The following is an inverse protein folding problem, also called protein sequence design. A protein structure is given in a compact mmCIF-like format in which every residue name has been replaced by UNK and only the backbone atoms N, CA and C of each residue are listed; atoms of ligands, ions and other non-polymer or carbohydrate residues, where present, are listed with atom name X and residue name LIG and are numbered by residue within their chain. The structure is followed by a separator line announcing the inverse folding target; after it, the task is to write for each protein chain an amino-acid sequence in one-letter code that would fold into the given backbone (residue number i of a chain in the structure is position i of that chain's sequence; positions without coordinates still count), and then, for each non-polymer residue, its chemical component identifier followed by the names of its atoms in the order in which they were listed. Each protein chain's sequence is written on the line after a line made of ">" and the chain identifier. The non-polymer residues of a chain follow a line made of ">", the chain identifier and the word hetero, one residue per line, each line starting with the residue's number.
data_IF_241963671313
#
_entry.id   IF_241963671313
#
_cell.length_a   1.000
_cell.length_b   1.000
_cell.length_c   1.000
_cell.angle_alpha   90.00
_cell.angle_beta   90.00
_cell.angle_gamma   90.00
#
_symmetry.space_group_name_H-M   'P 1'
#
loop_
_entity.id
_entity.type
_entity.pdbx_description
1 polymer ?
#
# COMPACT_ATOMS: atom_id res chain seq x y z
N UNK A 1 75.71 -34.46 -20.07
CA UNK A 1 74.24 -35.32 -20.37
C UNK A 1 73.67 -34.05 -18.64
N UNK A 2 74.06 -33.91 -17.75
CA UNK A 2 73.50 -33.45 -16.76
C UNK A 2 72.78 -31.91 -16.94
N UNK A 3 73.34 -30.49 -18.24
CA UNK A 3 73.08 -29.79 -17.94
C UNK A 3 71.34 -29.89 -18.76
N UNK A 4 71.47 -30.48 -19.21
CA UNK A 4 69.83 -30.43 -20.82
C UNK A 4 69.01 -31.53 -19.57
N UNK A 5 69.01 -32.17 -19.20
CA UNK A 5 67.91 -32.81 -17.73
C UNK A 5 67.34 -31.30 -16.67
N UNK A 6 68.33 -30.42 -16.18
CA UNK A 6 68.09 -29.84 -15.25
C UNK A 6 67.04 -28.28 -16.51
N UNK A 7 67.36 -28.16 -17.67
CA UNK A 7 66.99 -27.18 -18.31
C UNK A 7 65.55 -27.77 -19.33
N UNK A 8 65.38 -29.13 -19.30
CA UNK A 8 64.13 -29.78 -19.28
C UNK A 8 62.75 -29.74 -18.00
N UNK A 9 63.92 -29.91 -16.81
CA UNK A 9 62.90 -30.11 -15.67
C UNK A 9 62.30 -28.83 -15.67
N UNK A 10 63.13 -27.55 -15.37
CA UNK A 10 63.15 -26.25 -15.56
C UNK A 10 61.96 -26.02 -16.45
N UNK A 11 61.58 -26.25 -17.61
CA UNK A 11 61.11 -26.14 -18.95
C UNK A 11 59.77 -27.09 -18.63
N UNK A 12 59.77 -27.70 -18.17
CA UNK A 12 58.20 -28.53 -17.76
C UNK A 12 57.78 -27.92 -16.64
N UNK A 13 58.58 -27.61 -15.42
CA UNK A 13 57.96 -26.88 -14.01
C UNK A 13 56.98 -25.39 -14.48
N UNK A 14 57.64 -24.69 -15.56
CA UNK A 14 57.46 -23.69 -15.95
C UNK A 14 55.93 -23.60 -16.73
N UNK A 15 55.84 -24.69 -17.76
CA UNK A 15 54.69 -25.30 -18.17
C UNK A 15 53.58 -25.60 -17.20
N UNK A 16 53.57 -26.41 -16.65
CA UNK A 16 53.26 -27.23 -14.83
C UNK A 16 52.52 -25.48 -14.68
N UNK A 17 53.50 -24.24 -13.95
CA UNK A 17 52.73 -23.20 -13.46
C UNK A 17 51.88 -23.00 -14.45
N UNK A 18 52.67 -22.30 -15.66
CA UNK A 18 51.37 -21.85 -16.41
C UNK A 18 50.25 -22.69 -16.73
N UNK A 19 50.00 -23.98 -16.75
CA UNK A 19 48.76 -23.99 -16.94
C UNK A 19 48.25 -24.13 -15.82
N UNK A 20 48.94 -24.35 -14.22
CA UNK A 20 47.89 -23.98 -13.06
C UNK A 20 47.44 -22.62 -12.99
N UNK A 21 48.22 -21.62 -13.47
CA UNK A 21 47.60 -20.16 -13.28
C UNK A 21 46.69 -19.75 -14.48
N UNK A 22 46.72 -20.40 -15.46
CA UNK A 22 45.54 -20.00 -16.77
C UNK A 22 44.53 -20.72 -16.28
N UNK A 23 44.49 -21.69 -15.78
CA UNK A 23 43.89 -22.20 -15.50
C UNK A 23 42.44 -21.66 -14.04
N UNK A 24 43.49 -21.08 -13.34
CA UNK A 24 43.31 -20.10 -12.15
C UNK A 24 42.54 -19.14 -12.63
N UNK A 25 43.49 -18.63 -13.35
CA UNK A 25 43.00 -17.43 -14.05
C UNK A 25 41.60 -17.13 -15.11
N UNK A 26 41.16 -18.64 -16.19
CA UNK A 26 39.76 -18.93 -16.38
C UNK A 26 38.56 -18.94 -15.73
N UNK A 27 39.09 -19.97 -14.43
CA UNK A 27 37.94 -20.42 -13.29
C UNK A 27 37.39 -18.72 -12.70
N UNK A 28 38.73 -17.82 -12.03
CA UNK A 28 38.16 -16.75 -11.92
C UNK A 28 37.44 -16.05 -12.75
N UNK A 29 37.75 -15.82 -14.04
CA UNK A 29 37.11 -15.26 -15.05
C UNK A 29 35.91 -15.66 -14.76
N UNK A 30 35.41 -16.40 -14.90
CA UNK A 30 34.01 -17.47 -15.01
C UNK A 30 33.40 -17.42 -13.80
N UNK A 31 33.76 -16.63 -13.26
CA UNK A 31 33.24 -16.13 -11.58
C UNK A 31 33.44 -17.08 -10.46
N UNK A 32 34.09 -18.32 -10.80
CA UNK A 32 34.54 -19.03 -9.72
C UNK A 32 35.42 -18.98 -8.19
N UNK A 33 35.15 -19.52 -6.93
CA UNK A 33 36.33 -19.32 -6.07
C UNK A 33 35.87 -20.61 -5.37
N UNK A 34 37.14 -20.21 -4.69
CA UNK A 34 37.72 -21.42 -3.75
C UNK A 34 37.04 -21.11 -2.28
N UNK A 35 36.21 -22.30 -1.64
CA UNK A 35 35.54 -22.68 -0.94
C UNK A 35 36.68 -22.86 0.19
N UNK A 36 37.46 -22.48 0.92
CA UNK A 36 38.32 -22.94 1.56
C UNK A 36 37.76 -23.92 3.04
N UNK A 37 36.55 -23.38 3.24
CA UNK A 37 36.01 -24.78 4.41
C UNK A 37 35.87 -25.74 3.95
N UNK A 38 35.39 -25.83 2.37
CA UNK A 38 35.00 -27.17 1.59
C UNK A 38 35.88 -27.58 1.01
N UNK A 39 37.03 -26.70 0.58
CA UNK A 39 38.05 -27.05 -0.81
C UNK A 39 36.80 -27.71 -1.84
N UNK A 40 35.91 -26.68 -1.74
CA UNK A 40 35.20 -26.87 -3.20
C UNK A 40 35.51 -25.42 -3.95
N UNK A 41 35.38 -26.09 -5.63
CA UNK A 41 34.99 -24.89 -6.84
C UNK A 41 33.40 -24.13 -6.17
N UNK A 42 33.09 -23.08 -5.95
CA UNK A 42 31.31 -22.65 -6.10
C UNK A 42 31.48 -21.38 -7.32
N UNK A 43 30.54 -21.06 -8.03
CA UNK A 43 30.15 -20.31 -8.59
C UNK A 43 30.11 -19.16 -7.89
N UNK A 44 30.34 -17.97 -7.80
CA UNK A 44 29.98 -16.79 -7.17
C UNK A 44 28.31 -16.17 -7.79
N UNK A 45 27.89 -15.62 -6.63
CA UNK A 45 26.49 -14.78 -6.96
C UNK A 45 26.93 -13.45 -6.41
N UNK A 46 25.90 -12.31 -6.89
CA UNK A 46 25.95 -11.18 -6.50
C UNK A 46 25.08 -10.73 -5.81
N UNK A 47 25.03 -9.70 -4.91
CA UNK A 47 24.01 -8.83 -4.40
C UNK A 47 23.58 -7.60 -5.27
N UNK A 48 22.39 -6.51 -5.55
CA UNK A 48 22.47 -5.70 -6.18
C UNK A 48 21.84 -4.74 -4.87
N UNK A 49 22.10 -3.85 -4.04
CA UNK A 49 21.51 -2.97 -3.28
C UNK A 49 21.27 -1.82 -3.80
N UNK A 50 19.57 -1.75 -3.37
CA UNK A 50 19.21 -0.16 -3.40
C UNK A 50 18.47 0.23 -2.10
N UNK A 51 18.76 1.34 -1.70
CA UNK A 51 18.32 2.13 -0.88
C UNK A 51 17.44 3.79 -1.01
N UNK A 52 16.64 4.24 -0.09
CA UNK A 52 15.93 5.13 0.03
C UNK A 52 15.82 6.10 1.22
N UNK A 53 16.94 7.24 1.59
CA UNK A 53 17.56 7.81 0.33
C UNK A 53 18.80 7.03 0.08
N UNK A 54 19.51 7.35 -1.08
CA UNK A 54 20.61 6.73 -1.63
C UNK A 54 21.80 7.10 -0.56
N UNK A 55 23.11 6.33 -0.96
CA UNK A 55 24.27 6.90 -0.38
C UNK A 55 24.54 6.13 0.96
N UNK A 56 23.58 5.29 1.58
CA UNK A 56 23.85 4.26 2.52
C UNK A 56 24.92 3.48 2.64
N UNK A 57 25.83 3.76 3.65
CA UNK A 57 26.90 2.73 3.93
C UNK A 57 26.69 1.47 4.48
N UNK A 58 27.14 0.55 4.02
CA UNK A 58 26.79 -1.11 4.05
C UNK A 58 28.09 -2.00 4.74
N UNK A 59 27.09 -2.58 5.29
CA UNK A 59 27.94 -3.94 6.25
C UNK A 59 27.32 -5.47 5.74
N UNK A 60 27.89 -6.40 5.16
CA UNK A 60 27.57 -7.30 5.02
C UNK A 60 28.64 -8.41 5.73
N UNK A 61 27.61 -9.42 6.51
CA UNK A 61 28.56 -10.53 7.48
C UNK A 61 29.28 -10.16 8.63
N UNK A 62 29.26 -8.36 8.90
CA UNK A 62 29.97 -7.80 9.82
C UNK A 62 31.10 -7.05 9.24
N UNK A 63 31.39 -7.33 8.03
CA UNK A 63 32.29 -6.45 7.32
C UNK A 63 31.82 -5.04 6.44
N UNK A 64 32.74 -3.99 6.87
CA UNK A 64 32.06 -2.60 6.16
C UNK A 64 32.58 -2.74 4.89
N UNK A 65 32.06 -2.45 3.69
CA UNK A 65 32.10 -2.53 2.26
C UNK A 65 32.21 -1.09 1.93
N UNK A 66 33.54 -0.84 1.34
CA UNK A 66 33.88 0.44 0.54
C UNK A 66 33.15 0.49 -0.38
N UNK A 67 32.00 0.65 -0.24
CA UNK A 67 30.56 1.44 -1.18
C UNK A 67 29.25 1.90 -0.79
N UNK A 68 29.01 2.58 -0.86
CA UNK A 68 27.67 3.05 -0.47
C UNK A 68 26.14 2.82 -1.59
N UNK A 69 25.03 2.76 -1.18
CA UNK A 69 24.13 2.22 -1.98
C UNK A 69 23.46 3.51 -2.94
N UNK A 70 23.45 2.86 -4.11
CA UNK A 70 22.88 1.90 -5.07
C UNK A 70 24.18 1.17 -5.42
N UNK A 71 24.25 -0.37 -5.28
CA UNK A 71 25.65 -0.81 -5.50
C UNK A 71 25.30 -2.53 -5.79
N UNK A 72 26.58 -2.74 -6.36
CA UNK A 72 26.34 -4.58 -6.36
C UNK A 72 27.57 -4.92 -5.84
N UNK A 73 27.48 -5.66 -5.22
CA UNK A 73 28.55 -6.71 -4.42
C UNK A 73 28.86 -8.21 -5.00
N UNK A 74 29.88 -7.76 -5.79
CA UNK A 74 30.06 -9.06 -7.33
C UNK A 74 31.16 -10.20 -6.54
N UNK A 75 31.25 -11.19 -7.02
CA UNK A 75 32.26 -12.56 -6.20
C UNK A 75 32.12 -12.61 -4.80
N UNK A 76 30.55 -13.30 -4.22
CA UNK A 76 30.04 -13.82 -3.07
C UNK A 76 30.36 -15.21 -3.33
N UNK A 77 30.74 -16.08 -2.31
CA UNK A 77 30.21 -17.36 -2.21
C UNK A 77 28.83 -17.33 -1.44
N UNK A 78 28.20 -18.88 -2.59
CA UNK A 78 26.86 -19.15 -2.21
C UNK A 78 26.95 -19.12 -0.57
N UNK A 79 25.78 -18.44 0.24
CA UNK A 79 25.26 -18.59 1.36
C UNK A 79 24.57 -17.62 2.22
N UNK A 80 23.94 -17.44 3.59
CA UNK A 80 23.28 -16.23 4.19
C UNK A 80 24.54 -15.55 4.58
N UNK A 81 24.15 -14.14 4.23
CA UNK A 81 24.10 -12.81 4.75
C UNK A 81 23.39 -11.73 5.38
N UNK A 82 24.05 -11.14 6.60
CA UNK A 82 23.64 -10.26 7.11
C UNK A 82 23.67 -9.52 6.78
N UNK A 83 22.95 -8.20 5.55
CA UNK A 83 23.32 -6.73 5.39
C UNK A 83 22.59 -5.88 6.42
N UNK A 84 23.42 -4.84 6.27
CA UNK A 84 23.14 -3.78 7.45
C UNK A 84 23.89 -2.24 6.44
N UNK A 85 22.53 -1.81 6.34
CA UNK A 85 22.61 -0.34 6.35
C UNK A 85 22.36 0.50 6.91
N UNK A 86 23.50 1.61 6.83
CA UNK A 86 23.59 2.51 8.03
C UNK A 86 23.42 4.45 6.76
N UNK A 87 22.89 5.27 7.21
CA UNK A 87 23.34 6.72 7.13
C UNK A 87 22.90 7.40 8.17
N UNK A 88 23.84 8.48 7.77
CA UNK A 88 23.54 9.53 9.09
C UNK A 88 22.09 10.28 8.81
N UNK A 89 21.48 10.81 9.93
CA UNK A 89 20.40 10.85 10.11
C UNK A 89 19.02 9.97 10.12
N UNK A 90 19.05 8.32 9.69
CA UNK A 90 18.16 7.70 9.30
C UNK A 90 18.68 6.54 10.16
N UNK A 91 17.36 5.80 10.85
CA UNK A 91 17.61 4.54 11.37
C UNK A 91 18.48 3.63 10.00
N UNK A 92 18.91 2.67 11.12
CA UNK A 92 19.25 1.61 10.10
C UNK A 92 18.61 0.68 10.45
N UNK A 93 18.52 -0.40 8.59
CA UNK A 93 18.31 -1.13 8.18
C UNK A 93 19.04 -2.38 8.53
N UNK A 94 18.44 -3.66 8.84
CA UNK A 94 19.06 -4.56 8.82
C UNK A 94 18.18 -5.70 8.06
N UNK A 95 19.01 -6.81 7.38
CA UNK A 95 17.99 -8.18 6.50
C UNK A 95 19.05 -9.63 6.09
N UNK A 96 18.46 -10.00 6.23
CA UNK A 96 19.16 -11.54 5.33
C UNK A 96 18.71 -11.86 4.18
N UNK A 97 19.82 -11.81 3.70
CA UNK A 97 20.14 -12.17 2.44
C UNK A 97 20.69 -13.69 1.64
N UNK A 98 20.02 -14.88 1.11
CA UNK A 98 20.14 -15.85 0.63
C UNK A 98 21.37 -15.18 -0.73
N UNK A 99 22.18 -15.67 -0.83
CA UNK A 99 23.25 -15.16 -1.72
C UNK A 99 23.10 -17.04 -3.03
N UNK A 100 22.54 -17.34 -4.01
CA UNK A 100 22.80 -18.13 -4.31
C UNK A 100 23.73 -18.31 -5.56
N UNK A 101 23.95 -19.79 -6.26
CA UNK A 101 25.64 -20.05 -7.16
C UNK A 101 25.17 -19.37 -8.48
N UNK A 102 26.11 -18.40 -9.04
CA UNK A 102 25.64 -17.67 -10.21
C UNK A 102 24.16 -16.81 -10.60
N UNK A 103 23.80 -16.31 -9.30
CA UNK A 103 22.35 -15.44 -9.26
C UNK A 103 23.15 -14.40 -8.68
N UNK A 104 22.00 -13.18 -9.13
CA UNK A 104 22.18 -11.90 -8.46
C UNK A 104 20.40 -12.14 -7.50
N UNK A 105 20.95 -12.13 -6.59
CA UNK A 105 20.23 -11.74 -5.10
C UNK A 105 19.73 -10.31 -5.34
N UNK A 106 18.14 -9.62 -5.29
CA UNK A 106 18.74 -8.32 -5.19
C UNK A 106 17.50 -7.81 -4.10
N UNK A 107 18.17 -6.93 -3.24
CA UNK A 107 17.51 -6.00 -2.33
C UNK A 107 17.51 -4.32 -2.88
N UNK A 108 16.64 -4.22 -3.25
CA UNK A 108 16.15 -3.02 -4.08
C UNK A 108 15.03 -2.60 -3.04
N UNK A 109 14.65 -1.24 -2.99
CA UNK A 109 13.77 -0.24 -2.46
C UNK A 109 14.06 -0.25 -1.04
N UNK A 110 14.81 -0.54 -0.32
CA UNK A 110 14.87 -0.45 1.39
C UNK A 110 14.46 0.98 1.75
N UNK A 111 13.59 1.04 2.31
CA UNK A 111 13.55 2.42 2.91
C UNK A 111 13.71 3.13 4.13
N UNK A 112 15.09 3.52 4.47
CA UNK A 112 15.43 4.05 5.55
C UNK A 112 14.83 5.15 5.79
N UNK A 113 14.24 5.02 7.60
CA UNK A 113 13.18 5.89 7.82
C UNK A 113 14.02 7.25 8.99
N UNK A 114 13.87 8.41 8.88
CA UNK A 114 14.48 9.42 9.43
C UNK A 114 14.20 9.13 10.86
N UNK A 115 15.65 9.28 11.66
CA UNK A 115 15.55 8.96 12.95
C UNK A 115 15.11 10.40 13.99
N UNK A 116 15.08 10.99 13.61
CA UNK A 116 14.62 12.17 14.30
C UNK A 116 13.68 12.73 13.25
N UNK A 117 12.32 12.56 13.72
CA UNK A 117 10.78 12.98 12.84
C UNK A 117 10.65 14.05 13.78
N UNK A 118 10.77 15.29 12.76
CA UNK A 118 10.18 16.96 12.83
C UNK A 118 8.83 17.20 12.71
N UNK A 119 7.89 16.87 13.79
CA UNK A 119 6.65 17.14 12.76
C UNK A 119 6.38 18.66 12.89
N UNK A 120 6.29 19.64 11.72
CA UNK A 120 5.83 20.73 11.63
C UNK A 120 4.01 21.08 11.28
N UNK A 121 3.37 21.82 12.06
CA UNK A 121 2.25 22.10 11.86
C UNK A 121 1.56 23.02 11.02
N UNK A 122 0.78 22.71 10.16
CA UNK A 122 0.87 23.11 8.63
C UNK A 122 -0.90 24.27 9.16
N UNK A 123 -1.96 23.61 10.06
CA UNK A 123 -2.63 24.28 10.64
C UNK A 123 -3.12 24.22 12.13
N UNK A 124 -3.09 25.17 12.89
CA UNK A 124 -3.06 25.43 14.15
C UNK A 124 -4.63 25.40 14.52
N UNK A 125 -5.69 25.42 13.79
CA UNK A 125 -7.09 25.31 14.32
C UNK A 125 -7.10 23.85 14.33
N UNK A 126 -7.96 23.55 15.42
CA UNK A 126 -8.88 21.85 15.21
C UNK A 126 -9.60 21.42 14.34
N UNK A 127 -8.83 20.21 13.83
CA UNK A 127 -9.47 19.74 12.52
C UNK A 127 -9.99 18.14 13.35
N UNK A 128 -10.85 18.04 12.43
CA UNK A 128 -11.87 17.01 13.03
C UNK A 128 -11.65 15.70 12.09
N UNK A 129 -11.37 15.64 11.06
CA UNK A 129 -11.27 15.05 9.80
C UNK A 129 -10.47 15.39 8.68
N UNK A 130 -9.86 14.55 7.97
CA UNK A 130 -8.99 15.11 6.86
C UNK A 130 -9.26 13.92 5.81
N UNK A 131 -9.02 14.87 4.02
CA UNK A 131 -9.31 13.90 2.99
C UNK A 131 -8.17 14.61 1.43
N UNK A 132 -7.16 13.77 1.43
CA UNK A 132 -6.06 13.86 0.02
C UNK A 132 -7.27 14.35 -0.79
N UNK A 133 -6.53 14.93 -2.13
CA UNK A 133 -6.54 14.96 -3.24
C UNK A 133 -6.09 13.50 -3.92
N UNK A 134 -7.12 12.75 -5.10
CA UNK A 134 -6.01 11.75 -5.71
C UNK A 134 -4.75 12.35 -6.77
N UNK A 135 -4.34 13.68 -6.71
CA UNK A 135 -3.38 14.41 -7.49
C UNK A 135 -2.43 14.22 -6.08
N UNK A 136 -2.53 14.14 -5.01
CA UNK A 136 -2.10 14.64 -3.85
C UNK A 136 -1.22 16.13 -4.03
N UNK A 137 -2.46 16.49 -4.26
CA UNK A 137 -1.90 18.85 -4.68
C UNK A 137 -2.57 19.60 -3.91
N UNK A 138 -3.77 18.89 -3.23
CA UNK A 138 -4.36 19.32 -1.55
C UNK A 138 -5.11 18.17 -0.59
N UNK A 139 -5.32 19.03 0.07
CA UNK A 139 -5.82 18.54 1.51
C UNK A 139 -7.17 19.23 2.25
N UNK A 140 -8.56 18.64 1.99
CA UNK A 140 -8.96 19.19 2.80
C UNK A 140 -9.40 18.59 4.15
N UNK A 141 -9.70 19.19 5.16
CA UNK A 141 -10.11 19.16 6.62
C UNK A 141 -11.59 19.63 7.12
N UNK A 142 -12.04 19.09 7.75
CA UNK A 142 -13.18 19.51 8.27
C UNK A 142 -13.46 19.64 9.49
N UNK A 143 -14.29 20.83 10.19
CA UNK A 143 -14.84 20.81 11.50
C UNK A 143 -16.00 20.81 11.72
N UNK A 144 -16.28 20.89 13.18
CA UNK A 144 -17.96 21.20 13.16
C UNK A 144 -18.48 21.73 12.55
N UNK A 145 -18.16 23.36 11.47
CA UNK A 145 -18.92 24.10 11.05
C UNK A 145 -18.34 24.34 9.79
N UNK A 146 -17.23 24.04 9.39
CA UNK A 146 -16.50 24.22 8.15
C UNK A 146 -15.87 23.21 7.51
N UNK A 147 -15.35 23.21 6.27
CA UNK A 147 -14.96 22.34 5.42
C UNK A 147 -13.70 23.35 4.96
N UNK A 148 -12.93 23.64 4.83
CA UNK A 148 -11.43 23.75 4.31
C UNK A 148 -10.64 23.44 3.01
N UNK A 149 -10.26 23.81 2.61
CA UNK A 149 -9.48 22.91 1.62
C UNK A 149 -7.74 24.05 1.78
N UNK A 150 -6.72 23.10 2.03
CA UNK A 150 -5.02 23.20 2.03
C UNK A 150 -4.67 23.48 0.47
N UNK A 151 -3.86 24.25 0.05
CA UNK A 151 -3.25 23.64 -0.88
C UNK A 151 -1.63 23.47 0.01
N UNK A 152 -1.24 22.20 -0.90
CA UNK A 152 0.10 21.65 -0.54
C UNK A 152 1.36 22.78 -1.10
N UNK A 153 1.15 23.09 -2.30
CA UNK A 153 1.78 23.71 -3.02
C UNK A 153 2.19 25.21 -2.60
N UNK A 154 0.34 25.76 -2.61
CA UNK A 154 0.82 27.48 -2.26
C UNK A 154 0.53 27.45 -0.85
N UNK A 155 0.71 26.80 -0.13
CA UNK A 155 0.45 26.81 1.56
C UNK A 155 -0.72 27.88 1.85
N UNK A 156 -2.15 28.11 0.75
CA UNK A 156 -2.83 29.03 1.18
C UNK A 156 -3.91 28.17 1.70
N UNK A 157 -4.84 28.15 2.20
CA UNK A 157 -6.04 27.78 2.66
C UNK A 157 -7.55 28.43 2.39
N UNK A 158 -8.24 28.29 2.09
CA UNK A 158 -9.81 28.93 1.31
C UNK A 158 -11.19 27.63 1.94
N UNK A 159 -12.12 28.54 2.41
CA UNK A 159 -13.13 27.93 3.10
C UNK A 159 -14.17 27.09 1.91
N UNK A 160 -14.37 25.78 1.99
CA UNK A 160 -15.52 25.40 0.50
C UNK A 160 -16.40 25.18 0.86
N UNK A 161 -16.87 25.12 2.37
CA UNK A 161 -18.38 25.12 2.86
C UNK A 161 -18.94 25.47 3.53
N UNK A 162 -19.29 25.97 4.33
CA UNK A 162 -19.74 26.71 5.50
C UNK A 162 -21.39 26.46 5.68
N UNK A 163 -22.19 27.16 6.96
CA UNK A 163 -23.61 27.33 7.15
C UNK A 163 -23.80 28.60 5.77
N UNK A 164 -22.93 29.27 5.76
CA UNK A 164 -23.49 30.42 5.21
C UNK A 164 -23.98 29.61 3.52
N UNK A 165 -22.82 29.43 3.10
CA UNK A 165 -22.40 28.98 1.84
C UNK A 165 -23.81 27.45 1.23
N UNK A 166 -23.92 26.86 1.95
CA UNK A 166 -25.08 25.54 2.21
C UNK A 166 -26.12 26.42 1.97
N UNK A 167 -26.76 27.60 2.63
CA UNK A 167 -27.96 28.22 2.59
C UNK A 167 -28.25 29.34 1.26
N UNK A 168 -27.07 29.41 0.66
CA UNK A 168 -27.37 29.83 -0.94
C UNK A 168 -27.52 28.79 -1.84
N UNK A 169 -27.01 27.63 -1.90
CA UNK A 169 -27.41 27.20 -2.74
C UNK A 169 -28.81 25.33 -2.19
N UNK A 170 -28.97 25.11 -1.45
CA UNK A 170 -30.04 24.22 -0.69
C UNK A 170 -30.44 25.47 0.48
N UNK A 171 -31.90 25.24 -0.32
CA UNK A 171 -33.41 26.02 -0.05
C UNK A 171 -33.80 24.41 0.44
N UNK A 172 -35.41 25.11 0.92
CA UNK A 172 -36.28 24.34 1.53
C UNK A 172 -36.25 23.98 3.32
N UNK A 173 -37.30 22.83 3.56
CA UNK A 173 -37.30 22.52 4.95
C UNK A 173 -36.12 21.94 5.72
N UNK A 174 -35.01 21.35 4.43
CA UNK A 174 -33.97 20.24 4.76
C UNK A 174 -33.08 21.34 5.61
N UNK A 175 -32.75 22.54 4.87
CA UNK A 175 -31.57 23.62 4.21
C UNK A 175 -31.15 24.14 5.56
N UNK A 176 -32.24 24.54 6.71
CA UNK A 176 -31.22 24.56 8.05
C UNK A 176 -30.52 23.86 8.64
N UNK A 177 -31.29 22.29 9.03
CA UNK A 177 -30.65 21.14 9.28
C UNK A 177 -29.43 21.13 8.58
N UNK A 178 -29.55 21.05 7.55
CA UNK A 178 -27.59 20.88 6.86
C UNK A 178 -26.84 21.73 6.95
N UNK A 179 -27.53 22.86 7.20
CA UNK A 179 -26.41 23.86 7.08
C UNK A 179 -25.99 24.15 8.71
N UNK A 180 -26.65 23.92 9.41
CA UNK A 180 -26.07 23.50 10.90
C UNK A 180 -25.77 22.37 11.39
N UNK A 181 -25.18 21.17 10.67
CA UNK A 181 -25.58 19.84 11.29
C UNK A 181 -23.73 20.06 10.93
N UNK A 182 -23.40 18.76 11.85
CA UNK A 182 -21.86 18.84 11.58
C UNK A 182 -21.01 18.52 10.23
N UNK A 183 -20.44 19.42 9.62
CA UNK A 183 -19.95 19.08 8.51
C UNK A 183 -18.75 17.78 8.68
N UNK A 184 -18.45 17.07 7.64
CA UNK A 184 -17.32 15.96 7.20
C UNK A 184 -16.94 15.69 5.98
N UNK A 185 -15.81 16.32 5.46
CA UNK A 185 -15.22 15.37 3.92
C UNK A 185 -15.40 13.99 4.05
N UNK A 186 -15.67 13.60 2.89
CA UNK A 186 -15.69 11.74 2.90
C UNK A 186 -14.81 11.79 1.96
N UNK A 187 -14.34 11.75 0.31
CA UNK A 187 -13.85 11.71 -0.91
C UNK A 187 -13.76 12.64 -1.88
N UNK A 188 -13.29 12.47 -2.85
CA UNK A 188 -12.80 13.35 -4.04
C UNK A 188 -13.10 12.17 -4.86
N UNK A 189 -13.95 13.24 -6.12
CA UNK A 189 -13.60 12.81 -7.58
C UNK A 189 -12.43 12.36 -8.12
N UNK A 190 -12.26 11.37 -9.65
CA UNK A 190 -10.75 11.52 -9.26
C UNK A 190 -9.99 12.11 -10.12
N UNK A 191 -10.79 13.27 -10.73
CA UNK A 191 -9.83 14.60 -10.96
C UNK A 191 -10.22 15.33 -10.00
N UNK A 192 -10.31 15.14 -8.91
CA UNK A 192 -10.07 16.23 -8.11
C UNK A 192 -11.08 17.54 -7.87
N UNK A 193 -11.86 17.56 -8.66
CA UNK A 193 -12.97 18.74 -9.11
C UNK A 193 -14.05 18.35 -8.37
N UNK A 194 -14.81 17.19 -7.75
CA UNK A 194 -15.92 17.31 -6.51
C UNK A 194 -15.52 16.60 -5.41
N UNK A 195 -16.12 17.39 -4.40
CA UNK A 195 -15.76 16.59 -2.97
C UNK A 195 -17.29 16.18 -2.49
N UNK A 196 -17.41 15.07 -2.32
CA UNK A 196 -18.26 14.51 -1.41
C UNK A 196 -17.97 14.10 0.09
N UNK A 197 -18.97 15.24 0.66
CA UNK A 197 -19.09 15.53 2.26
C UNK A 197 -20.49 15.28 2.73
N UNK A 198 -20.46 14.70 4.18
CA UNK A 198 -21.57 14.58 5.28
C UNK A 198 -22.21 16.09 5.72
N UNK A 199 -23.14 16.41 5.45
CA UNK A 199 -23.91 17.12 6.79
C UNK A 199 -24.49 16.00 8.20
N UNK A 200 -24.38 16.16 8.89
CA UNK A 200 -25.07 15.53 10.34
C UNK A 200 -25.98 16.01 10.73
N UNK A 201 -27.09 16.59 10.86
CA UNK A 201 -27.90 17.70 11.21
C UNK A 201 -28.62 17.10 12.33
N UNK A 202 -29.40 17.51 13.32
CA UNK A 202 -30.86 17.12 13.87
C UNK A 202 -31.50 16.43 13.44
N UNK A 203 -32.00 16.44 12.70
CA UNK A 203 -33.30 15.34 12.54
C UNK A 203 -32.67 14.31 10.77
N UNK A 204 -31.48 14.51 10.14
CA UNK A 204 -30.92 13.49 9.02
C UNK A 204 -29.29 13.69 8.93
N UNK A 205 -29.05 12.34 8.27
CA UNK A 205 -28.03 12.97 7.79
C UNK A 205 -27.89 12.95 6.11
N UNK A 206 -26.92 13.94 5.61
CA UNK A 206 -27.15 14.67 4.14
C UNK A 206 -25.82 14.42 3.43
N UNK A 207 -26.24 13.31 2.33
CA UNK A 207 -24.89 13.49 1.59
C UNK A 207 -24.87 14.90 0.41
N UNK A 208 -23.24 15.73 0.47
CA UNK A 208 -24.02 16.66 -0.69
C UNK A 208 -22.21 16.66 -1.58
N UNK A 209 -22.51 17.15 -2.54
CA UNK A 209 -21.41 17.37 -3.53
C UNK A 209 -21.24 18.75 -3.95
N UNK A 210 -19.81 19.14 -3.14
CA UNK A 210 -19.27 20.39 -3.87
C UNK A 210 -18.42 20.29 -4.98
N UNK A 211 -18.74 21.11 -6.19
CA UNK A 211 -17.63 21.35 -7.25
C UNK A 211 -16.58 22.87 -6.34
N UNK A 212 -14.91 22.64 -6.57
CA UNK A 212 -14.34 23.15 -5.78
C UNK A 212 -13.81 24.15 -6.56
N UNK A 213 -14.09 24.34 -7.80
CA UNK A 213 -13.93 25.52 -8.69
C UNK A 213 -14.74 26.56 -9.06
N UNK A 214 -15.99 25.78 -8.76
CA UNK A 214 -17.33 27.08 -8.73
C UNK A 214 -18.12 27.26 -7.38
N UNK A 215 -17.61 26.41 -6.67
CA UNK A 215 -18.42 26.74 -5.07
C UNK A 215 -19.72 25.89 -4.65
N UNK A 216 -20.67 25.85 -6.34
CA UNK A 216 -21.92 25.17 -6.14
C UNK A 216 -21.94 23.64 -5.27
N UNK A 217 -22.71 23.68 -4.49
CA UNK A 217 -23.29 23.14 -3.58
C UNK A 217 -24.78 22.04 -4.14
N UNK A 218 -24.54 20.47 -4.47
CA UNK A 218 -25.91 20.13 -4.46
C UNK A 218 -26.29 18.71 -3.33
N UNK A 219 -27.28 18.65 -2.86
CA UNK A 219 -27.64 17.30 -2.21
C UNK A 219 -27.66 16.23 -3.12
N UNK A 220 -26.99 15.39 -2.28
CA UNK A 220 -27.19 13.56 -3.45
C UNK A 220 -28.28 12.96 -2.92
N UNK A 221 -28.28 13.32 -1.26
CA UNK A 221 -29.05 11.82 -0.64
C UNK A 221 -28.81 11.94 0.84
N UNK A 222 -30.23 11.47 1.27
CA UNK A 222 -30.45 12.02 2.29
C UNK A 222 -30.67 10.31 3.26
N UNK A 223 -30.27 10.19 4.16
CA UNK A 223 -30.63 9.14 5.17
C UNK A 223 -29.57 8.86 6.71
N UNK A 224 -30.09 8.22 7.69
CA UNK A 224 -29.60 8.05 8.62
C UNK A 224 -28.56 6.51 9.03
N UNK A 225 -28.69 5.95 7.82
CA UNK A 225 -27.85 4.76 7.64
C UNK A 225 -26.61 4.86 6.92
N UNK A 226 -25.85 3.69 7.37
CA UNK A 226 -24.04 3.68 7.22
C UNK A 226 -24.27 3.40 5.42
N UNK A 227 -24.04 4.14 4.76
CA UNK A 227 -23.58 3.86 3.68
C UNK A 227 -22.08 4.26 2.86
N UNK A 228 -21.71 3.09 2.23
CA UNK A 228 -20.81 2.96 1.64
C UNK A 228 -20.39 3.82 0.35
N UNK A 229 -19.89 4.90 0.46
CA UNK A 229 -19.68 5.86 -1.06
C UNK A 229 -18.67 5.51 -1.72
N UNK A 230 -18.78 5.63 -2.92
CA UNK A 230 -16.94 5.65 -3.93
C UNK A 230 -17.63 6.46 -5.35
N UNK A 231 -16.72 6.98 -5.60
CA UNK A 231 -16.50 7.60 -6.90
C UNK A 231 -16.02 6.16 -7.95
N UNK A 232 -17.20 6.20 -8.92
CA UNK A 232 -16.66 5.53 -10.45
C UNK A 232 -15.74 6.53 -11.23
N UNK A 233 -16.24 7.56 -11.55
CA UNK A 233 -15.75 8.18 -12.55
C UNK A 233 -16.11 9.51 -12.14
N UNK A 234 -15.59 10.91 -13.23
CA UNK A 234 -15.74 12.11 -12.46
C UNK A 234 -17.03 13.05 -11.79
N UNK A 235 -17.94 12.10 -12.60
CA UNK A 235 -19.64 12.66 -12.15
C UNK A 235 -20.15 11.47 -12.07
N UNK A 236 -20.05 10.13 -11.49
CA UNK A 236 -21.02 9.33 -11.24
C UNK A 236 -20.70 8.89 -10.02
N UNK A 237 -21.31 8.79 -9.22
CA UNK A 237 -21.22 8.10 -7.23
C UNK A 237 -21.67 6.82 -7.36
N UNK A 238 -21.43 6.12 -6.71
CA UNK A 238 -21.87 4.71 -6.09
C UNK A 238 -22.30 4.63 -4.89
N UNK A 239 -23.51 4.51 -4.09
CA UNK A 239 -23.48 4.06 -2.81
C UNK A 239 -23.91 2.94 -3.17
N UNK A 240 -23.64 2.10 -1.89
CA UNK A 240 -24.23 0.80 -1.52
C UNK A 240 -25.22 0.84 -0.08
N UNK A 241 -26.43 0.57 -0.44
CA UNK A 241 -27.14 0.80 1.42
C UNK A 241 -28.07 -0.34 1.44
N UNK A 242 -28.13 -1.01 2.42
CA UNK A 242 -29.54 -1.93 2.70
C UNK A 242 -29.67 -2.92 1.91
N UNK A 243 -28.12 -3.64 1.16
CA UNK A 243 -28.34 -4.63 0.37
C UNK A 243 -28.87 -3.89 -1.23
N UNK A 244 -28.92 -2.83 -1.82
CA UNK A 244 -29.00 -2.25 -2.83
C UNK A 244 -28.38 -1.06 -3.07
N UNK A 245 -27.34 -1.20 -4.54
CA UNK A 245 -26.81 -0.81 -5.22
C UNK A 245 -27.08 0.64 -5.82
N UNK A 246 -26.57 1.59 -5.74
CA UNK A 246 -27.18 2.67 -6.81
C UNK A 246 -26.27 3.60 -7.40
N UNK A 247 -26.08 3.63 -8.34
CA UNK A 247 -25.51 4.26 -9.08
C UNK A 247 -26.17 6.02 -9.84
N UNK A 248 -25.72 6.63 -9.35
CA UNK A 248 -25.78 8.01 -9.39
C UNK A 248 -25.20 8.82 -10.34
N UNK A 249 -25.43 9.90 -11.30
CA UNK A 249 -25.01 10.91 -12.41
C UNK A 249 -25.42 11.76 -11.18
N UNK A 250 -24.18 12.97 -10.95
CA UNK A 250 -24.37 14.03 -9.80
C UNK A 250 -24.59 15.04 -10.90
N UNK A 251 -24.28 15.15 -12.30
CA UNK A 251 -24.50 16.06 -13.57
C UNK A 251 -26.05 16.48 -13.40
N UNK A 252 -26.46 15.22 -13.58
CA UNK A 252 -28.41 14.84 -14.31
C UNK A 252 -29.20 14.97 -12.70
N UNK A 253 -28.62 14.75 -11.51
CA UNK A 253 -29.11 14.59 -10.70
C UNK A 253 -30.40 13.22 -10.54
N UNK A 254 -29.93 12.32 -11.14
CA UNK A 254 -30.57 11.19 -11.10
C UNK A 254 -29.81 9.71 -10.88
N UNK A 255 -30.23 8.76 -9.90
CA UNK A 255 -30.12 7.40 -10.44
C UNK A 255 -30.37 6.57 -11.76
N UNK A 256 -28.97 6.19 -11.92
CA UNK A 256 -29.13 5.45 -13.61
C UNK A 256 -29.43 4.03 -13.26
N UNK A 257 -28.69 3.67 -12.11
CA UNK A 257 -29.25 1.77 -12.03
C UNK A 257 -29.18 1.67 -10.65
N UNK A 258 -30.25 1.17 -10.35
CA UNK A 258 -30.20 0.34 -8.70
C UNK A 258 -30.46 -1.45 -9.13
N UNK A 259 -29.48 -1.62 -8.28
CA UNK A 259 -29.39 -3.36 -8.20
C UNK A 259 -29.97 -4.01 -7.00
N UNK A 260 -30.52 -4.44 -6.30
CA UNK A 260 -30.65 -5.52 -5.54
C UNK A 260 -30.22 -6.63 -5.14
N UNK A 261 -29.98 -7.03 -3.40
CA UNK A 261 -29.16 -8.12 -3.38
C UNK A 261 -27.83 -7.78 -3.01
N UNK A 262 -27.25 -7.03 -3.37
CA UNK A 262 -26.01 -6.96 -2.99
C UNK A 262 -25.67 -6.83 -2.03
N UNK A 263 -24.06 -8.12 -1.72
CA UNK A 263 -24.05 -8.17 -0.49
C UNK A 263 -22.26 -7.38 -0.39
N UNK A 264 -21.38 -6.57 -1.14
CA UNK A 264 -20.59 -6.03 -1.13
C UNK A 264 -20.47 -5.70 -2.72
N UNK A 265 -19.65 -4.54 -2.61
CA UNK A 265 -18.61 -3.91 -4.12
C UNK A 265 -17.55 -3.54 -3.99
N UNK A 266 -17.04 -3.45 -5.17
CA UNK A 266 -15.74 -2.59 -5.68
C UNK A 266 -15.79 -2.00 -6.77
N UNK A 267 -14.94 -1.15 -6.91
CA UNK A 267 -14.50 -0.35 -8.14
C UNK A 267 -13.03 -0.66 -8.72
N UNK A 268 -13.21 -1.57 -9.74
CA UNK A 268 -11.66 -1.78 -10.61
C UNK A 268 -11.50 -1.41 -11.42
N UNK A 269 -10.10 -0.59 -12.75
CA UNK A 269 -10.41 -0.56 -13.86
C UNK A 269 -11.51 0.28 -14.37
N UNK A 270 -11.76 0.83 -13.33
CA UNK A 270 -13.14 2.11 -14.27
C UNK A 270 -14.52 1.23 -14.39
N UNK A 271 -14.63 0.04 -13.52
CA UNK A 271 -15.92 -0.80 -13.43
C UNK A 271 -16.33 -1.40 -12.07
N UNK A 272 -17.49 -1.16 -11.76
CA UNK A 272 -18.36 -1.19 -10.72
C UNK A 272 -18.63 -3.17 -10.85
N UNK A 273 -17.77 -3.82 -9.72
CA UNK A 273 -18.13 -5.42 -9.59
C UNK A 273 -18.89 -5.48 -8.21
N UNK A 274 -19.89 -6.24 -8.11
CA UNK A 274 -20.44 -6.90 -7.40
C UNK A 274 -20.88 -8.10 -6.52
N UNK A 275 -20.52 -8.36 -5.42
CA UNK A 275 -21.33 -9.66 -5.26
C UNK A 275 -22.55 -9.85 -5.32
N UNK A 276 -23.57 -10.72 -5.74
CA UNK A 276 -24.79 -10.13 -5.76
C UNK A 276 -24.97 -12.21 -5.43
N UNK A 277 -26.02 -11.57 -4.55
CA UNK A 277 -26.84 -12.63 -3.58
C UNK A 277 -27.99 -13.33 -4.37
N UNK A 278 -28.11 -14.57 -5.21
CA UNK A 278 -29.31 -15.24 -5.98
C UNK A 278 -29.57 -16.73 -5.46
N UNK A 279 -30.52 -17.38 -4.88
CA UNK A 279 -31.12 -18.49 -4.39
C UNK A 279 -29.89 -19.17 -3.39
N UNK A 280 -29.60 -18.16 -2.81
CA UNK A 280 -28.21 -18.83 -1.75
C UNK A 280 -26.77 -19.17 -2.34
N UNK A 281 -26.60 -18.42 -3.29
CA UNK A 281 -25.56 -18.68 -4.49
C UNK A 281 -25.39 -16.89 -4.55
N UNK A 282 -23.65 -16.40 -4.71
CA UNK A 282 -23.04 -15.42 -4.44
C UNK A 282 -22.42 -15.37 -5.51
N UNK A 283 -22.65 -14.67 -6.50
CA UNK A 283 -21.50 -14.46 -7.79
C UNK A 283 -21.06 -13.31 -7.55
N UNK A 284 -19.63 -13.14 -8.46
CA UNK A 284 -19.15 -12.20 -8.71
C UNK A 284 -20.16 -11.47 -10.25
N UNK A 285 -20.29 -10.16 -10.08
CA UNK A 285 -20.77 -9.57 -11.28
C UNK A 285 -20.47 -8.65 -11.72
N UNK A 286 -20.22 -8.29 -12.92
CA UNK A 286 -19.57 -6.71 -13.50
C UNK A 286 -20.91 -6.39 -13.77
N UNK A 287 -21.03 -5.19 -13.44
CA UNK A 287 -22.22 -4.13 -13.43
C UNK A 287 -22.75 -3.30 -14.82
N UNK A 288 -23.09 -3.31 -15.77
CA UNK A 288 -22.97 -2.47 -17.14
C UNK A 288 -23.93 -1.36 -17.01
N UNK A 289 -23.61 -0.37 -17.88
CA UNK A 289 -24.15 1.21 -17.59
C UNK A 289 -25.36 1.44 -18.35
N UNK A 290 -25.41 0.93 -19.26
CA UNK A 290 -26.10 0.58 -20.39
C UNK A 290 -27.41 -0.03 -20.84
N UNK A 291 -26.93 -0.93 -21.07
CA UNK A 291 -27.31 -2.38 -21.54
C UNK A 291 -28.86 -3.43 -20.54
N UNK A 292 -28.66 -3.15 -19.29
CA UNK A 292 -29.33 -3.63 -18.13
C UNK A 292 -29.00 -5.32 -18.11
N UNK A 293 -28.23 -5.94 -19.30
CA UNK A 293 -27.64 -7.27 -18.95
C UNK A 293 -26.36 -7.01 -18.20
N UNK A 294 -26.47 -7.51 -16.84
CA UNK A 294 -25.25 -7.81 -15.85
C UNK A 294 -24.10 -9.06 -16.53
N UNK A 295 -22.97 -8.93 -16.20
CA UNK A 295 -22.33 -9.99 -16.97
C UNK A 295 -21.25 -11.07 -15.51
N UNK A 296 -22.10 -12.14 -15.35
CA UNK A 296 -21.77 -12.74 -14.23
C UNK A 296 -20.22 -13.64 -14.94
N UNK A 297 -19.16 -13.20 -13.60
CA UNK A 297 -17.47 -13.54 -14.08
C UNK A 297 -17.41 -14.67 -13.25
N UNK A 298 -17.51 -15.17 -12.15
CA UNK A 298 -17.56 -16.28 -11.43
C UNK A 298 -18.59 -16.61 -10.30
N UNK A 299 -18.92 -17.77 -10.29
CA UNK A 299 -19.51 -17.87 -8.57
C UNK A 299 -18.32 -17.87 -7.18
N UNK A 300 -18.24 -17.32 -6.30
CA UNK A 300 -17.80 -16.79 -5.20
C UNK A 300 -17.94 -17.89 -3.88
N UNK A 301 -16.67 -18.20 -3.31
CA UNK A 301 -17.01 -19.25 -2.02
C UNK A 301 -17.90 -18.62 -1.21
N UNK A 302 -18.27 -20.07 -0.67
CA UNK A 302 -19.64 -19.34 -0.05
C UNK A 302 -19.58 -19.25 1.25
N UNK A 303 -20.12 -17.59 1.18
CA UNK A 303 -20.44 -17.12 2.52
C UNK A 303 -21.21 -15.42 2.96
N UNK A 304 -21.30 -14.97 4.36
CA UNK A 304 -22.36 -14.48 4.87
C UNK A 304 -21.90 -12.41 3.96
N UNK A 305 -20.41 -12.39 4.08
CA UNK A 305 -19.89 -11.23 3.96
C UNK A 305 -18.48 -11.35 2.64
N UNK A 306 -18.73 -10.59 2.34
CA UNK A 306 -17.38 -10.04 1.54
C UNK A 306 -16.78 -9.08 1.24
N UNK A 307 -15.53 -9.15 1.07
CA UNK A 307 -14.62 -8.05 0.95
C UNK A 307 -13.59 -8.27 -0.45
N UNK A 308 -13.98 -7.48 -1.41
CA UNK A 308 -13.29 -7.46 -3.07
C UNK A 308 -11.66 -6.50 -3.06
N UNK A 309 -10.62 -7.33 -3.29
CA UNK A 309 -9.50 -6.66 -4.08
C UNK A 309 -9.27 -7.30 -5.65
N UNK A 310 -8.08 -6.51 -6.29
CA UNK A 310 -8.13 -7.10 -7.44
C UNK A 310 -6.29 -7.11 -7.65
N UNK A 311 -5.57 -8.26 -8.26
CA UNK A 311 -4.21 -8.06 -8.14
C UNK A 311 -4.12 -8.82 -9.61
N UNK A 312 -3.42 -7.47 -10.24
CA UNK A 312 -3.26 -8.11 -11.94
C UNK A 312 -4.41 -8.25 -12.40
N UNK A 313 -4.58 -9.70 -13.07
CA UNK A 313 -5.41 -10.36 -13.61
C UNK A 313 -6.30 -11.24 -12.78
N UNK A 314 -5.68 -11.47 -11.63
CA UNK A 314 -6.31 -12.30 -10.36
C UNK A 314 -7.66 -11.43 -9.22
N UNK A 315 -8.45 -11.77 -8.82
CA UNK A 315 -9.46 -11.42 -7.66
C UNK A 315 -9.06 -11.87 -6.23
N UNK A 316 -8.73 -11.04 -5.45
CA UNK A 316 -8.83 -10.89 -4.26
C UNK A 316 -10.00 -11.14 -3.63
N UNK A 317 -10.39 -12.25 -2.32
CA UNK A 317 -11.88 -12.23 -1.92
C UNK A 317 -11.66 -12.46 -0.66
N UNK A 318 -11.88 -11.44 0.78
CA UNK A 318 -12.16 -12.21 1.89
C UNK A 318 -13.88 -12.58 2.03
N UNK A 319 -13.85 -14.03 2.53
CA UNK A 319 -14.77 -14.28 2.80
C UNK A 319 -15.56 -14.92 4.00
N UNK A 320 -16.29 -13.84 5.08
CA UNK A 320 -16.77 -14.24 6.38
C UNK A 320 -17.73 -15.04 6.61
N UNK A 321 -17.74 -16.00 7.17
CA UNK A 321 -18.70 -16.89 7.76
C UNK A 321 -18.98 -16.86 9.26
N UNK A 322 -19.92 -16.21 9.81
CA UNK A 322 -20.46 -16.29 11.55
C UNK A 322 -19.00 -15.02 11.99
N UNK A 323 -18.35 -15.77 12.49
CA UNK A 323 -16.49 -14.95 13.11
C UNK A 323 -15.50 -15.31 12.57
N UNK A 324 -15.53 -16.19 11.69
CA UNK A 324 -14.11 -16.74 10.79
C UNK A 324 -14.23 -16.20 9.04
N UNK A 325 -12.97 -15.31 9.41
CA UNK A 325 -12.63 -14.36 7.41
C UNK A 325 -11.74 -15.65 7.10
N UNK A 326 -12.16 -16.44 5.45
CA UNK A 326 -11.15 -16.57 5.00
C UNK A 326 -10.25 -15.94 4.03
N UNK A 327 -9.35 -16.18 3.54
CA UNK A 327 -8.50 -15.36 1.90
C UNK A 327 -8.43 -16.35 1.17
N UNK A 328 -8.91 -15.72 -0.20
CA UNK A 328 -9.09 -16.51 -1.50
C UNK A 328 -8.44 -15.81 -2.55
N UNK A 329 -7.46 -16.40 -3.11
CA UNK A 329 -7.25 -15.52 -4.96
C UNK A 329 -7.86 -16.56 -5.71
N UNK A 330 -8.22 -16.03 -6.78
CA UNK A 330 -8.85 -16.24 -7.95
C UNK A 330 -7.61 -16.75 -9.07
N UNK A 331 -7.36 -18.03 -9.52
CA UNK A 331 -6.83 -17.87 -10.85
C UNK A 331 -7.87 -18.10 -12.35
N UNK A 332 -7.06 -17.36 -13.19
CA UNK A 332 -7.83 -17.93 -14.02
C UNK A 332 -7.38 -19.27 -15.60
N UNK A 333 -8.05 -20.16 -15.44
CA UNK A 333 -7.54 -20.82 -16.42
C UNK A 333 -8.79 -21.21 -17.52
N UNK A 334 -8.31 -21.39 -18.68
CA UNK A 334 -9.63 -21.39 -19.51
C UNK A 334 -10.69 -20.79 -19.97
N UNK A 335 -10.46 -19.32 -19.62
CA UNK A 335 -10.84 -18.26 -19.49
C UNK A 335 -12.19 -18.37 -18.34
N UNK A 336 -12.04 -19.01 -18.15
CA UNK A 336 -12.97 -19.77 -16.21
C UNK A 336 -12.00 -18.80 -15.11
N UNK A 337 -12.88 -18.65 -13.82
CA UNK A 337 -11.85 -18.46 -12.31
C UNK A 337 -12.45 -19.82 -11.53
N UNK A 338 -11.12 -19.69 -11.25
CA UNK A 338 -11.40 -20.84 -9.79
C UNK A 338 -10.80 -20.21 -9.24
N UNK A 339 -11.39 -20.48 -7.40
CA UNK A 339 -10.45 -19.72 -6.08
C UNK A 339 -10.03 -20.84 -5.67
N UNK A 340 -8.87 -20.27 -4.83
CA UNK A 340 -7.71 -21.37 -4.01
C UNK A 340 -8.19 -20.49 -2.76
N UNK A 341 -8.21 -20.96 -1.57
CA UNK A 341 -8.24 -20.94 -0.72
C UNK A 341 -6.68 -20.53 0.04
N UNK A 342 -6.41 -19.57 0.52
CA UNK A 342 -5.03 -19.06 1.25
C UNK A 342 -4.77 -18.74 2.72
N UNK A 343 -5.70 -18.32 3.34
CA UNK A 343 -5.83 -18.26 4.69
C UNK A 343 -7.24 -18.23 5.39
N UNK A 344 -7.12 -18.41 6.76
CA UNK A 344 -8.23 -18.52 7.41
C UNK A 344 -7.99 -17.97 9.08
N UNK A 345 -9.44 -17.29 9.46
CA UNK A 345 -9.30 -16.76 10.81
C UNK A 345 -8.52 -15.39 10.31
N UNK A 346 -8.33 -15.07 9.31
CA UNK A 346 -7.75 -13.49 9.46
C UNK A 346 -8.82 -11.90 9.61
N UNK A 347 -8.01 -11.16 9.56
CA UNK A 347 -8.85 -9.82 9.46
C UNK A 347 -9.30 -9.29 8.39
N UNK A 348 -10.30 -8.64 7.71
CA UNK A 348 -11.06 -8.48 6.25
C UNK A 348 -9.97 -7.80 5.71
N UNK A 349 -9.28 -6.78 6.75
CA UNK A 349 -8.08 -5.77 5.93
C UNK A 349 -7.16 -6.72 5.51
N UNK A 350 -7.14 -6.92 3.89
CA UNK A 350 -5.76 -7.15 3.70
C UNK A 350 -4.99 -5.64 2.28
N UNK A 351 -3.77 -5.90 2.42
CA UNK A 351 -2.99 -5.10 1.72
C UNK A 351 -2.09 -5.74 0.80
N UNK A 352 -2.04 -4.84 -0.72
CA UNK A 352 -1.09 -5.75 -1.59
C UNK A 352 -0.37 -5.22 -2.35
N UNK A 353 0.87 -5.39 -2.71
CA UNK A 353 1.26 -4.81 -4.16
C UNK A 353 1.53 -5.95 -5.38
N UNK A 354 2.71 -5.30 -5.61
CA UNK A 354 2.50 -6.32 -7.28
C UNK A 354 3.52 -7.44 -7.06
N UNK A 355 3.35 -7.57 -5.43
CA UNK A 355 4.27 -9.22 -5.27
C UNK A 355 3.92 -9.86 -4.02
N UNK A 356 3.69 -9.04 -2.86
CA UNK A 356 3.06 -9.37 -1.82
C UNK A 356 1.37 -9.34 -1.42
N UNK A 357 0.82 -10.10 -0.77
CA UNK A 357 -0.07 -10.06 0.29
C UNK A 357 0.26 -10.00 1.82
N UNK A 358 -0.40 -8.75 2.04
CA UNK A 358 -0.45 -8.66 3.58
C UNK A 358 -1.41 -8.55 4.54
N UNK A 359 -1.74 -9.57 5.38
CA UNK A 359 -3.00 -9.45 6.32
C UNK A 359 -2.76 -9.90 7.42
N UNK A 360 -3.51 -9.92 8.59
CA UNK A 360 -3.41 -9.95 10.09
C UNK A 360 -3.43 -11.22 9.86
N UNK A 361 -3.17 -12.22 10.87
CA UNK A 361 -3.95 -13.76 11.33
C UNK A 361 -3.48 -14.38 12.28
N UNK A 362 -4.22 -14.62 13.59
CA UNK A 362 -3.75 -14.44 15.05
C UNK A 362 -2.97 -14.11 15.58
N UNK A 363 -3.09 -12.38 15.81
CA UNK A 363 -2.33 -11.61 16.33
C UNK A 363 -0.74 -11.01 15.59
N UNK A 364 -0.87 -11.99 14.29
CA UNK A 364 0.04 -12.29 13.69
C UNK A 364 0.33 -10.82 12.37
N UNK A 365 0.99 -10.38 12.24
CA UNK A 365 0.97 -9.90 10.52
C UNK A 365 1.73 -10.76 9.31
N UNK A 366 1.12 -11.13 8.44
CA UNK A 366 1.86 -12.04 7.76
C UNK A 366 1.60 -11.62 6.33
N UNK A 367 3.23 -11.62 5.54
CA UNK A 367 3.39 -11.69 4.31
C UNK A 367 3.44 -12.72 3.12
N UNK A 368 2.44 -12.90 2.53
CA UNK A 368 2.88 -14.36 1.56
C UNK A 368 2.90 -13.61 0.05
N UNK A 369 3.64 -14.05 -0.62
CA UNK A 369 4.00 -14.03 -2.16
C UNK A 369 3.00 -14.41 -2.65
N UNK A 370 2.02 -13.70 -3.60
CA UNK A 370 0.84 -14.15 -4.83
C UNK A 370 0.98 -15.16 -5.73
N UNK A 371 2.44 -14.57 -6.21
CA UNK A 371 2.91 -15.03 -7.73
C UNK A 371 3.57 -16.47 -7.41
N UNK A 372 3.54 -17.13 -6.02
CA UNK A 372 4.50 -18.36 -5.71
C UNK A 372 3.80 -18.73 -4.24
N UNK A 373 2.52 -19.42 -4.50
CA UNK A 373 1.71 -19.70 -3.63
C UNK A 373 1.94 -20.72 -2.52
N UNK A 374 3.36 -21.80 -3.28
CA UNK A 374 3.62 -22.96 -2.67
C UNK A 374 4.37 -21.67 -1.44
N UNK A 375 5.11 -21.21 -1.55
CA UNK A 375 6.36 -20.46 -0.71
C UNK A 375 5.59 -20.13 0.81
N UNK A 376 6.30 -20.78 2.08
CA UNK A 376 5.88 -20.80 3.32
C UNK A 376 5.45 -19.05 3.29
N UNK A 377 4.17 -18.45 3.85
CA UNK A 377 4.16 -16.88 4.58
C UNK A 377 5.09 -17.03 5.46
N UNK A 378 5.47 -15.73 5.61
CA UNK A 378 6.31 -14.94 6.37
C UNK A 378 5.35 -14.43 7.32
N UNK A 379 5.60 -14.23 8.44
CA UNK A 379 5.47 -13.87 9.57
C UNK A 379 6.40 -12.49 10.12
N UNK A 380 5.69 -10.99 9.44
CA UNK A 380 6.97 -10.25 9.78
C UNK A 380 6.57 -9.53 11.36
N UNK A 381 5.41 -9.71 12.08
CA UNK A 381 5.30 -9.45 13.09
C UNK A 381 4.40 -10.74 13.87
N UNK A 382 4.75 -10.34 15.30
CA UNK A 382 4.05 -11.02 16.13
C UNK A 382 3.56 -11.00 17.66
N UNK A 383 2.69 -11.56 17.80
CA UNK A 383 2.05 -11.58 19.27
C UNK A 383 1.30 -9.59 19.45
N UNK A 384 0.65 -9.24 18.41
CA UNK A 384 0.35 -7.79 18.55
C UNK A 384 -1.44 -7.88 18.36
N UNK A 385 -1.73 -7.49 19.62
CA UNK A 385 -3.22 -7.55 19.38
C UNK A 385 -3.77 -5.54 19.16
N UNK A 386 -4.80 -5.60 18.85
CA UNK A 386 -5.22 -4.66 18.45
C UNK A 386 -4.66 -3.69 17.80
N UNK A 387 -4.17 -4.29 16.42
CA UNK A 387 -3.07 -3.73 15.30
C UNK A 387 -4.17 -3.21 14.30
N UNK A 388 -3.90 -2.20 13.62
CA UNK A 388 -4.62 -1.62 12.33
C UNK A 388 -3.70 -1.30 11.06
N UNK A 389 -3.67 -2.38 10.08
CA UNK A 389 -3.07 -2.07 8.94
C UNK A 389 -3.37 -0.86 8.53
N UNK A 390 -2.27 0.09 8.14
CA UNK A 390 -2.82 1.10 7.36
C UNK A 390 -1.85 1.33 5.61
N UNK A 391 -0.94 1.06 5.51
CA UNK A 391 -0.07 1.00 3.87
C UNK A 391 1.04 -0.14 3.53
N UNK A 392 0.78 -0.41 2.54
CA UNK A 392 2.07 -1.52 2.16
C UNK A 392 2.60 -0.18 0.91
N UNK A 393 3.70 -0.61 1.15
CA UNK A 393 4.45 0.15 -0.19
C UNK A 393 6.18 -0.80 -0.55
N UNK A 394 6.36 -0.81 -1.20
CA UNK A 394 8.03 -1.46 -1.48
C UNK A 394 7.88 -2.72 -0.56
N UNK A 395 8.46 -2.36 0.76
CA UNK A 395 9.08 -3.80 1.95
C UNK A 395 8.52 -2.95 2.97
N UNK A 396 7.74 -2.37 3.16
CA UNK A 396 7.87 -1.29 4.21
C UNK A 396 5.90 -1.19 4.40
N UNK A 397 5.91 -1.78 5.60
CA UNK A 397 4.16 -1.85 6.25
C UNK A 397 4.18 -0.75 7.40
N UNK A 398 3.00 0.25 7.21
CA UNK A 398 2.83 1.31 8.23
C UNK A 398 1.36 0.59 8.84
N UNK A 399 1.55 0.52 10.35
CA UNK A 399 0.39 -0.20 10.44
C UNK A 399 0.37 0.73 12.16
N UNK A 400 -0.67 0.63 12.72
CA UNK A 400 -1.40 1.40 14.32
C UNK A 400 -1.28 0.38 15.57
N UNK A 401 -0.49 0.47 16.28
CA UNK A 401 -1.03 0.19 17.39
C UNK A 401 -1.07 0.99 18.68
N UNK A 402 -2.66 0.93 18.62
CA UNK A 402 -3.69 2.22 19.36
C UNK A 402 -3.35 3.25 18.46
N UNK A 403 -2.87 4.19 19.25
CA UNK A 403 -2.64 5.82 18.85
C UNK A 403 -1.52 5.32 17.87
N UNK A 404 -0.56 4.71 18.57
CA UNK A 404 1.00 4.61 17.96
C UNK A 404 1.01 4.37 16.47
N UNK A 405 1.46 4.97 15.23
CA UNK A 405 1.97 4.80 13.80
C UNK A 405 3.40 4.62 14.06
N UNK A 406 3.23 2.96 13.65
CA UNK A 406 4.76 2.31 13.69
C UNK A 406 5.24 2.10 11.61
N UNK A 407 6.21 1.73 11.67
CA UNK A 407 6.23 0.98 10.63
C UNK A 407 7.18 -0.41 10.78
N UNK A 408 7.05 -1.19 9.86
CA UNK A 408 7.79 -2.44 9.69
C UNK A 408 8.05 -3.10 8.76
N UNK A 409 9.36 -3.41 8.65
CA UNK A 409 9.75 -3.87 6.73
C UNK A 409 9.43 -5.32 6.61
N UNK A 410 9.14 -6.07 5.86
CA UNK A 410 8.94 -7.57 4.87
C UNK A 410 9.77 -8.62 6.01
N UNK A 411 11.45 -7.65 6.37
CA UNK A 411 12.64 -8.68 6.79
C UNK A 411 11.87 -8.94 8.26
N UNK A 412 10.62 -8.39 9.42
CA UNK A 412 10.39 -7.95 10.32
C UNK A 412 11.07 -7.38 11.55
N UNK A 413 12.47 -7.50 10.98
CA UNK A 413 13.65 -7.34 12.10
C UNK A 413 13.71 -5.65 12.25
N UNK A 414 13.04 -4.74 11.32
CA UNK A 414 13.18 -3.41 11.30
C UNK A 414 11.76 -2.42 11.70
N UNK A 415 11.73 -2.95 12.69
CA UNK A 415 10.20 -2.21 13.51
C UNK A 415 10.48 -0.77 14.31
N UNK A 416 9.86 0.06 13.71
CA UNK A 416 9.99 1.54 14.09
C UNK A 416 8.59 2.22 14.56
N UNK A 417 9.01 2.72 15.84
CA UNK A 417 7.98 3.80 16.41
C UNK A 417 8.33 5.17 15.29
N UNK A 418 6.98 5.87 14.91
CA UNK A 418 6.87 7.54 14.13
C UNK A 418 6.64 7.97 14.93
N UNK A 419 4.87 8.06 15.15
CA UNK A 419 4.33 9.29 15.72
C UNK A 419 3.22 8.68 16.39
N UNK A 420 2.14 9.80 17.56
CA UNK A 420 1.13 9.06 17.82
C UNK A 420 -0.14 9.98 17.07
N UNK A 421 -1.31 9.22 16.66
CA UNK A 421 -2.21 9.92 16.01
C UNK A 421 -3.23 10.11 17.28
N UNK A 422 -4.62 10.99 16.23
CA UNK A 422 -6.06 11.13 16.93
C UNK A 422 -6.69 10.16 16.98
N UNK A 423 -6.88 9.88 15.78
CA UNK A 423 -7.46 8.14 15.50
C UNK A 423 -6.80 7.86 13.94
N UNK A 424 -7.53 6.34 13.65
CA UNK A 424 -7.05 5.79 12.33
C UNK A 424 -6.81 6.24 11.57
N UNK A 425 -8.14 7.37 10.98
CA UNK A 425 -8.43 7.85 9.80
C UNK A 425 -8.19 8.99 9.54
N UNK A 426 -7.12 9.65 10.05
CA UNK A 426 -7.14 11.02 10.53
C UNK A 426 -5.52 11.34 10.14
N UNK A 427 -5.02 10.07 8.84
CA UNK A 427 -3.76 10.11 8.14
C UNK A 427 -4.13 10.25 7.04
N UNK A 428 -3.32 10.76 5.53
CA UNK A 428 -3.12 11.23 4.79
C UNK A 428 -1.24 10.72 4.08
N UNK A 429 -1.26 10.00 2.97
CA UNK A 429 0.16 9.61 2.76
C UNK A 429 0.15 10.49 1.04
N UNK A 430 0.91 11.76 1.21
CA UNK A 430 0.53 12.50 0.34
C UNK A 430 1.83 12.99 -0.57
N UNK A 431 2.77 11.64 -0.92
CA UNK A 431 3.88 11.14 -1.59
C UNK A 431 4.05 9.94 -2.11
N UNK A 432 4.30 9.35 -2.73
CA UNK A 432 4.89 8.09 -3.23
C UNK A 432 6.38 7.78 -2.22
N UNK A 433 6.04 6.29 -1.89
CA UNK A 433 7.02 5.76 -0.94
C UNK A 433 7.09 6.20 0.32
N UNK A 434 5.99 6.86 1.16
CA UNK A 434 5.59 6.89 1.95
C UNK A 434 6.61 8.37 2.76
N UNK A 435 7.24 9.33 2.01
CA UNK A 435 8.02 9.95 2.17
C UNK A 435 7.37 11.07 3.16
N UNK A 436 6.44 11.40 2.85
CA UNK A 436 5.75 12.62 3.78
C UNK A 436 4.38 11.97 4.18
N UNK A 437 4.61 12.53 5.64
CA UNK A 437 2.70 12.26 6.35
C UNK A 437 1.76 13.35 6.68
N UNK A 438 0.54 13.22 6.30
CA UNK A 438 -0.18 14.76 7.20
C UNK A 438 -1.08 14.09 7.87
N UNK A 439 -0.94 14.49 8.94
CA UNK A 439 -2.38 13.55 10.03
C UNK A 439 -2.54 14.73 10.74
N UNK A 440 -3.86 14.36 11.84
CA UNK A 440 -4.11 15.19 12.94
C UNK A 440 -3.51 14.35 14.55
N UNK A 441 -2.71 15.59 15.05
CA UNK A 441 -2.34 15.45 16.09
C UNK A 441 -3.02 15.07 17.07
N UNK A 442 -2.70 14.11 18.01
CA UNK A 442 -3.78 13.32 18.96
C UNK A 442 -4.16 14.48 20.18
N UNK A 443 -2.88 15.28 20.59
CA UNK A 443 -3.25 16.52 21.82
C UNK A 443 -3.41 17.64 21.08
N UNK A 444 -3.39 18.21 20.28
CA UNK A 444 -3.72 19.53 19.67
C UNK A 444 -4.50 19.44 18.92
N UNK A 445 -5.04 18.19 18.15
CA UNK A 445 -6.10 18.28 17.05
C UNK A 445 -5.54 19.08 15.86
N UNK A 446 -4.04 19.19 16.05
CA UNK A 446 -3.56 19.96 14.94
C UNK A 446 -3.29 19.46 13.44
N UNK A 447 -3.40 19.83 12.23
CA UNK A 447 -3.08 19.37 11.09
C UNK A 447 -1.07 19.32 11.27
N UNK A 448 -1.09 18.17 10.85
CA UNK A 448 0.71 18.43 10.99
C UNK A 448 1.25 17.71 9.83
N UNK A 449 2.73 18.46 9.45
CA UNK A 449 3.13 16.93 8.45
C UNK A 449 4.59 16.50 8.92
N UNK A 450 4.59 15.60 8.69
CA UNK A 450 6.21 14.78 9.29
C UNK A 450 6.91 14.32 7.54
N UNK A 451 7.91 14.91 7.58
CA UNK A 451 8.48 14.10 6.67
C UNK A 451 9.47 12.70 7.48
N UNK A 452 9.47 11.23 6.69
CA UNK A 452 9.97 10.29 7.51
C UNK A 452 10.62 9.86 6.37
N UNK A 453 11.49 10.51 5.15
CA UNK A 453 12.30 10.71 4.41
C UNK A 453 12.49 11.40 3.16
N UNK A 454 13.71 11.96 2.66
CA UNK A 454 14.07 12.65 1.70
C UNK A 454 13.13 11.99 0.44
N UNK A 455 12.82 13.14 -0.23
CA UNK A 455 12.50 13.25 -1.54
C UNK A 455 13.59 12.62 -2.31
N UNK A 456 13.38 11.38 -3.52
CA UNK A 456 14.32 10.87 -4.10
C UNK A 456 13.62 10.92 -5.75
N UNK A 457 13.97 11.72 -5.83
CA UNK A 457 13.49 11.86 -7.40
C UNK A 457 14.02 10.53 -7.97
N UNK A 458 12.83 9.47 -8.39
CA UNK A 458 13.11 8.31 -8.90
C UNK A 458 13.39 8.67 -10.72
N UNK A 459 14.02 8.55 -11.46
CA UNK A 459 14.81 8.78 -12.70
C UNK A 459 14.34 6.74 -12.76
N UNK A 460 12.64 6.43 -13.25
CA UNK A 460 12.19 5.74 -13.54
C UNK A 460 13.12 4.83 -14.79
#
# INVERSE_FOLDING_TARGET
>A
MKPIRLVILGYVLAVFVFIVVASYALLYAMGYKIDWQNLNFKKTGFILIESYPRGAEIKLAGKAIDKSTPTTIKRLLPGDYLLELNKSNYRPWQGNLLVESGLVTEKRNVLLTSANLQPTTLIENAVDKIVGTPDNSKIVGGTKQEIWLWDINNKTTSVLANAGLIRQHIKGTNATDIANGQLSPINFSPDSQLLLFQSTGRYNQYFLVINVRSGIIKLVATGRQLTKWQWLSNTELVNWQLGKLNLIDIVANKTIVTIPNVVDMGIFDNNIYAAVAANKIVSLVKINRGNNINETIAVLPTGEAYTFGKVDNNWLCTVTNKQTTALWLSERTNNELTWSRLADGITPSVLWDDTYLIYQQNNQVVARAWEKLEDVPKIILDNQRNIKLIHFSYDTVLYLSGNKLTSIDLTGMNNYALINLTEPGDLIITDSQISKLTYIDAKTHQLTEVTLRDKTNLFF
#
